data_IF_522993856231
#
_entry.id   IF_522993856231
#
_cell.length_a   1.000
_cell.length_b   1.000
_cell.length_c   1.000
_cell.angle_alpha   90.00
_cell.angle_beta   90.00
_cell.angle_gamma   90.00
#
_symmetry.space_group_name_H-M   'P 1'
#
loop_
_entity.id
_entity.type
_entity.pdbx_description
1 polymer ?
#
# COMPACT_ATOMS: atom_id res chain seq x y z
N UNK A 1 -9.02 23.92 19.35
CA UNK A 1 -10.50 24.53 18.41
C UNK A 1 -11.60 23.94 19.41
N UNK A 2 -11.99 24.32 20.06
CA UNK A 2 -13.40 24.09 20.85
C UNK A 2 -14.27 23.28 19.42
N UNK A 3 -14.42 21.86 19.80
CA UNK A 3 -15.15 21.07 18.94
C UNK A 3 -16.46 21.98 19.57
N UNK A 4 -17.35 22.09 18.79
CA UNK A 4 -18.64 23.14 19.22
C UNK A 4 -19.59 22.33 19.81
N UNK A 5 -19.52 22.90 21.35
CA UNK A 5 -20.59 22.09 22.02
C UNK A 5 -21.82 21.69 21.12
N UNK A 6 -22.39 22.78 20.10
CA UNK A 6 -23.78 22.47 19.47
C UNK A 6 -23.22 21.31 18.87
N UNK A 7 -22.62 20.71 18.08
CA UNK A 7 -22.09 19.65 17.63
C UNK A 7 -22.41 18.53 18.19
N UNK A 8 -22.11 17.98 19.43
CA UNK A 8 -21.52 17.21 20.42
C UNK A 8 -23.58 17.20 21.04
N UNK A 9 -24.35 18.58 21.24
CA UNK A 9 -25.46 18.67 21.43
C UNK A 9 -26.55 17.53 20.54
N UNK A 10 -26.42 18.02 18.92
CA UNK A 10 -26.90 17.43 17.79
C UNK A 10 -27.02 16.59 17.64
N UNK A 11 -25.75 15.42 17.49
CA UNK A 11 -25.37 14.41 17.25
C UNK A 11 -26.23 13.02 18.55
N UNK A 12 -26.05 13.67 19.81
CA UNK A 12 -26.94 13.05 20.87
C UNK A 12 -28.46 13.02 20.67
N UNK A 13 -28.95 14.34 20.12
CA UNK A 13 -29.96 14.23 19.35
C UNK A 13 -30.51 13.30 18.29
N UNK A 14 -29.72 13.24 17.51
CA UNK A 14 -29.78 12.12 16.56
C UNK A 14 -29.92 10.87 17.07
N UNK A 15 -28.85 10.57 17.80
CA UNK A 15 -28.54 9.01 18.51
C UNK A 15 -30.37 9.02 18.97
N UNK A 16 -30.78 9.68 20.13
CA UNK A 16 -32.11 9.58 21.27
C UNK A 16 -33.35 8.90 20.01
N UNK A 17 -32.96 10.21 18.55
CA UNK A 17 -34.61 9.68 17.86
C UNK A 17 -34.09 8.72 17.16
N UNK A 18 -32.51 7.56 16.84
CA UNK A 18 -32.52 6.49 16.49
C UNK A 18 -33.02 5.50 17.36
N UNK A 19 -32.91 5.80 18.31
CA UNK A 19 -33.60 4.86 19.68
C UNK A 19 -34.93 4.72 19.70
N UNK A 20 -35.37 6.16 19.86
CA UNK A 20 -37.00 6.29 19.59
C UNK A 20 -37.16 5.15 18.43
N UNK A 21 -36.42 5.55 17.44
CA UNK A 21 -37.57 4.57 15.96
C UNK A 21 -37.13 2.76 16.09
N UNK A 22 -35.86 2.40 17.26
CA UNK A 22 -35.62 0.83 17.04
C UNK A 22 -36.93 0.62 17.97
N UNK A 23 -37.28 1.67 18.88
CA UNK A 23 -37.99 0.80 19.88
C UNK A 23 -39.67 0.87 19.31
N UNK A 24 -39.98 1.05 17.95
CA UNK A 24 -41.46 0.73 17.05
C UNK A 24 -41.89 2.17 17.52
N UNK A 25 -41.61 3.27 18.40
CA UNK A 25 -41.86 4.66 18.24
C UNK A 25 -42.20 5.26 16.90
N UNK A 26 -43.19 6.17 16.76
CA UNK A 26 -43.30 7.22 15.58
C UNK A 26 -42.73 8.04 15.87
N UNK A 27 -41.94 8.95 14.96
CA UNK A 27 -41.72 10.03 14.99
C UNK A 27 -42.59 11.20 15.38
N UNK A 28 -42.10 12.40 15.65
CA UNK A 28 -43.05 13.68 16.09
C UNK A 28 -42.45 14.45 15.32
N UNK A 29 -43.45 15.63 14.41
CA UNK A 29 -43.06 16.13 13.17
C UNK A 29 -41.89 17.44 12.98
N UNK A 30 -40.78 17.60 14.43
CA UNK A 30 -39.80 18.35 14.48
C UNK A 30 -38.98 17.22 15.10
N UNK A 31 -39.13 16.24 15.49
CA UNK A 31 -37.93 14.88 15.12
C UNK A 31 -37.66 14.96 13.17
N UNK A 32 -39.01 14.29 12.62
CA UNK A 32 -38.60 14.07 11.65
C UNK A 32 -38.11 15.54 10.90
N UNK A 33 -38.28 16.88 11.20
CA UNK A 33 -38.11 17.71 10.60
C UNK A 33 -36.40 17.80 10.93
N UNK A 34 -36.53 17.38 12.08
CA UNK A 34 -34.63 17.81 12.27
C UNK A 34 -33.68 16.37 11.40
N UNK A 35 -34.28 15.08 11.38
CA UNK A 35 -33.57 14.33 10.15
C UNK A 35 -33.95 14.46 8.88
N UNK A 36 -34.96 14.88 8.92
CA UNK A 36 -34.92 15.61 7.29
C UNK A 36 -33.94 16.89 6.93
N UNK A 37 -33.74 17.62 8.14
CA UNK A 37 -32.46 18.72 7.76
C UNK A 37 -30.90 18.01 8.10
N UNK A 38 -30.83 16.85 8.74
CA UNK A 38 -29.51 16.61 9.36
C UNK A 38 -29.06 15.50 7.83
N UNK A 39 -30.13 14.71 7.13
CA UNK A 39 -30.21 13.99 5.75
C UNK A 39 -30.46 14.43 4.63
N UNK A 40 -31.33 15.49 4.55
CA UNK A 40 -32.07 16.52 3.48
C UNK A 40 -30.80 17.39 3.30
N UNK A 41 -30.15 17.25 3.30
CA UNK A 41 -28.79 17.52 1.99
C UNK A 41 -29.17 16.88 0.70
N UNK A 42 -30.46 16.39 0.25
CA UNK A 42 -31.13 16.41 -0.88
C UNK A 42 -30.81 17.88 -1.46
N UNK A 43 -29.60 17.79 -1.96
CA UNK A 43 -29.31 19.48 -2.94
C UNK A 43 -30.88 19.61 -3.24
N UNK A 44 -31.23 20.68 -2.94
CA UNK A 44 -32.27 21.70 -3.65
C UNK A 44 -31.85 21.80 -5.16
N UNK A 45 -31.89 20.50 -5.85
CA UNK A 45 -31.79 20.14 -7.29
C UNK A 45 -31.37 21.32 -7.99
N UNK A 46 -30.06 21.80 -7.91
CA UNK A 46 -30.03 23.42 -9.09
C UNK A 46 -30.42 23.38 -10.33
N UNK A 47 -31.48 23.95 -10.46
CA UNK A 47 -31.99 23.39 -12.07
C UNK A 47 -31.45 24.20 -13.09
N UNK A 48 -30.90 25.20 -12.78
CA UNK A 48 -30.16 26.13 -13.67
C UNK A 48 -28.88 26.90 -12.79
N UNK A 49 -27.89 26.29 -13.72
CA UNK A 49 -26.39 26.77 -13.58
C UNK A 49 -26.45 28.70 -14.32
N UNK A 50 -25.85 29.62 -13.36
CA UNK A 50 -25.87 30.58 -14.50
C UNK A 50 -24.76 31.10 -14.61
N UNK A 51 -23.29 30.08 -14.89
CA UNK A 51 -22.06 29.97 -15.28
C UNK A 51 -21.74 28.69 -15.86
N UNK A 52 -20.70 28.39 -16.93
CA UNK A 52 -20.36 27.58 -17.28
C UNK A 52 -19.09 26.46 -16.37
N UNK A 53 -18.75 27.36 -15.12
CA UNK A 53 -17.91 27.20 -14.14
C UNK A 53 -19.40 26.57 -12.74
N UNK A 54 -20.46 27.24 -12.75
CA UNK A 54 -21.24 26.73 -11.63
C UNK A 54 -21.58 25.25 -12.64
N UNK A 55 -22.12 24.96 -13.66
CA UNK A 55 -22.50 23.94 -14.14
C UNK A 55 -21.78 23.17 -14.13
N UNK A 56 -20.17 23.13 -13.90
CA UNK A 56 -19.08 22.43 -14.00
C UNK A 56 -19.16 21.60 -12.61
N UNK A 57 -19.02 22.72 -11.53
CA UNK A 57 -19.08 22.49 -10.26
C UNK A 57 -20.38 21.59 -9.87
N UNK A 58 -21.63 22.12 -10.62
CA UNK A 58 -23.05 20.66 -9.99
C UNK A 58 -22.90 19.48 -10.73
N UNK A 59 -22.16 19.41 -11.63
CA UNK A 59 -21.36 18.29 -12.29
C UNK A 59 -20.59 17.28 -11.79
N UNK A 60 -19.72 18.10 -11.03
CA UNK A 60 -18.19 17.82 -10.44
C UNK A 60 -17.39 17.71 -11.26
N UNK A 61 -17.37 17.99 -12.59
CA UNK A 61 -16.18 18.14 -13.58
C UNK A 61 -15.48 19.33 -13.68
N UNK A 62 -14.00 19.51 -14.01
CA UNK A 62 -13.71 20.59 -14.67
C UNK A 62 -14.09 21.15 -15.59
N UNK A 63 -14.23 22.34 -15.88
CA UNK A 63 -15.09 23.28 -16.48
C UNK A 63 -14.53 23.02 -18.38
N UNK A 64 -13.13 22.64 -18.76
CA UNK A 64 -12.54 22.01 -20.10
C UNK A 64 -13.04 20.98 -20.40
N UNK A 65 -13.73 20.12 -19.60
CA UNK A 65 -14.82 18.97 -20.02
C UNK A 65 -15.85 19.54 -20.65
N UNK A 66 -16.43 20.06 -19.42
CA UNK A 66 -17.85 20.91 -20.13
C UNK A 66 -17.32 21.38 -21.49
N UNK A 67 -16.04 22.24 -21.87
CA UNK A 67 -15.93 22.57 -23.52
C UNK A 67 -15.43 21.90 -24.22
N UNK A 68 -15.87 20.51 -23.83
CA UNK A 68 -15.35 19.49 -25.07
C UNK A 68 -16.34 19.29 -24.81
N UNK A 69 -17.27 18.77 -24.01
CA UNK A 69 -18.53 18.06 -24.25
C UNK A 69 -19.61 18.47 -25.15
N UNK A 70 -19.38 20.45 -25.45
CA UNK A 70 -19.72 21.23 -26.13
C UNK A 70 -19.74 21.07 -27.36
N UNK A 71 -18.65 19.92 -28.16
CA UNK A 71 -18.01 19.63 -29.45
C UNK A 71 -18.98 18.49 -29.72
N UNK A 72 -19.51 18.00 -28.95
CA UNK A 72 -20.57 16.65 -29.26
C UNK A 72 -21.36 16.94 -29.68
N UNK A 73 -21.92 16.38 -30.88
CA UNK A 73 -23.32 16.36 -31.48
C UNK A 73 -24.23 16.02 -30.64
N UNK A 74 -25.40 16.55 -30.46
CA UNK A 74 -26.30 16.64 -29.25
C UNK A 74 -26.31 17.48 -27.90
N UNK A 75 -25.04 18.32 -27.76
CA UNK A 75 -24.53 18.84 -26.14
C UNK A 75 -25.91 19.90 -25.89
N UNK A 76 -26.06 19.89 -25.24
CA UNK A 76 -27.11 21.09 -24.73
C UNK A 76 -26.68 22.70 -24.77
N UNK A 77 -27.42 23.54 -24.93
CA UNK A 77 -27.41 25.04 -25.26
C UNK A 77 -28.02 25.67 -23.93
N UNK A 78 -27.18 27.19 -24.00
CA UNK A 78 -27.32 27.75 -22.63
C UNK A 78 -29.14 28.15 -23.52
N UNK A 79 -29.64 28.20 -22.18
CA UNK A 79 -31.45 29.55 -22.87
C UNK A 79 -30.76 30.55 -23.11
N UNK A 80 -31.59 31.06 -23.66
CA UNK A 80 -31.45 32.74 -24.32
C UNK A 80 -31.39 33.55 -23.37
N UNK A 81 -31.32 33.56 -21.78
CA UNK A 81 -30.58 33.87 -20.45
C UNK A 81 -29.39 33.86 -20.16
N UNK A 82 -28.85 32.96 -21.16
CA UNK A 82 -27.12 32.69 -21.04
C UNK A 82 -27.37 31.38 -19.58
N UNK A 83 -28.26 30.96 -18.88
CA UNK A 83 -28.52 30.01 -18.19
C UNK A 83 -28.48 28.50 -19.13
N UNK A 84 -27.93 27.27 -18.06
CA UNK A 84 -27.81 26.28 -18.25
C UNK A 84 -28.52 25.24 -17.34
N UNK A 85 -29.52 24.19 -17.94
CA UNK A 85 -30.06 23.31 -17.38
C UNK A 85 -29.42 22.21 -17.09
N UNK A 86 -29.82 22.27 -16.13
CA UNK A 86 -28.61 21.06 -15.31
C UNK A 86 -29.15 19.30 -15.50
N UNK A 87 -30.07 19.46 -15.62
CA UNK A 87 -30.96 18.07 -16.01
C UNK A 87 -30.89 17.88 -17.37
N UNK A 88 -30.86 18.62 -18.55
CA UNK A 88 -30.57 18.44 -19.58
C UNK A 88 -29.24 18.04 -19.49
N UNK A 89 -27.81 18.45 -18.77
CA UNK A 89 -26.61 18.06 -19.15
C UNK A 89 -26.22 16.82 -18.68
N UNK A 90 -27.30 16.33 -17.38
CA UNK A 90 -26.93 15.39 -16.66
C UNK A 90 -27.58 13.93 -17.81
N UNK A 91 -28.45 14.23 -18.06
CA UNK A 91 -29.30 13.22 -19.06
C UNK A 91 -28.32 12.98 -20.46
N UNK A 92 -27.65 14.38 -21.07
CA UNK A 92 -26.55 14.26 -21.70
C UNK A 92 -25.67 13.37 -21.37
N UNK A 93 -24.64 13.34 -20.49
CA UNK A 93 -23.82 12.80 -19.56
C UNK A 93 -24.18 11.58 -19.64
N UNK A 94 -25.39 10.97 -19.39
CA UNK A 94 -26.06 9.43 -19.51
C UNK A 94 -25.92 9.22 -20.65
N UNK A 95 -26.48 9.61 -21.22
CA UNK A 95 -27.02 8.99 -23.10
C UNK A 95 -25.48 8.92 -23.83
N UNK A 96 -24.26 9.73 -23.13
CA UNK A 96 -23.38 9.99 -24.21
C UNK A 96 -22.43 8.69 -23.15
N UNK A 97 -22.89 8.18 -22.40
CA UNK A 97 -21.69 7.39 -21.49
C UNK A 97 -20.25 8.33 -20.85
N UNK A 98 -20.49 9.40 -21.25
CA UNK A 98 -19.54 10.08 -20.40
C UNK A 98 -19.53 10.20 -18.83
N UNK A 99 -17.86 10.01 -19.28
CA UNK A 99 -17.42 9.62 -17.39
C UNK A 99 -17.60 11.16 -16.83
N UNK A 100 -18.32 10.41 -15.85
CA UNK A 100 -18.34 10.93 -14.21
C UNK A 100 -16.74 11.27 -14.22
N UNK A 101 -16.86 12.44 -13.03
CA UNK A 101 -15.21 12.30 -13.33
C UNK A 101 -14.76 11.15 -12.26
N UNK A 102 -13.32 10.69 -12.52
CA UNK A 102 -12.73 9.89 -11.30
C UNK A 102 -13.12 10.34 -10.18
N UNK A 103 -13.82 9.30 -9.49
CA UNK A 103 -14.34 9.53 -8.20
C UNK A 103 -13.01 9.66 -7.04
N UNK A 104 -12.81 10.77 -6.36
CA UNK A 104 -12.14 11.06 -5.34
C UNK A 104 -11.34 9.57 -4.83
N UNK A 105 -12.26 8.39 -4.70
CA UNK A 105 -11.53 6.68 -4.64
C UNK A 105 -10.56 6.58 -5.74
N UNK A 106 -10.66 6.93 -7.12
CA UNK A 106 -9.73 6.53 -7.82
C UNK A 106 -8.46 7.12 -8.24
N UNK A 107 -8.73 8.29 -8.05
CA UNK A 107 -7.30 9.33 -7.94
C UNK A 107 -6.74 8.63 -6.27
N UNK A 108 -7.28 8.17 -5.14
CA UNK A 108 -6.51 7.49 -4.21
C UNK A 108 -6.02 6.06 -4.55
N UNK A 109 -6.76 5.31 -5.38
CA UNK A 109 -6.46 4.02 -6.34
C UNK A 109 -5.11 4.15 -7.24
N UNK A 110 -5.01 5.23 -8.00
CA UNK A 110 -4.15 5.91 -9.06
C UNK A 110 -2.77 6.41 -8.05
N UNK A 111 -2.66 6.94 -7.37
CA UNK A 111 -1.81 7.26 -6.38
C UNK A 111 -1.11 6.07 -5.26
N UNK A 112 -2.11 5.39 -5.26
CA UNK A 112 -1.55 4.12 -4.50
C UNK A 112 -0.36 3.18 -5.08
N UNK A 113 -1.02 2.89 -6.70
CA UNK A 113 -0.29 2.34 -7.37
C UNK A 113 1.07 3.03 -7.73
N UNK A 114 0.86 4.20 -7.83
CA UNK A 114 2.22 5.13 -8.38
C UNK A 114 2.98 5.04 -7.27
N UNK A 115 2.63 4.80 -5.89
CA UNK A 115 3.32 4.68 -4.75
C UNK A 115 3.89 3.29 -4.95
N UNK A 116 3.82 2.10 -5.28
CA UNK A 116 4.22 1.16 -5.25
C UNK A 116 5.15 1.14 -6.14
N UNK A 117 4.90 1.51 -7.64
CA UNK A 117 5.70 1.60 -8.55
C UNK A 117 6.99 2.21 -8.10
N UNK A 118 6.92 3.00 -7.79
CA UNK A 118 8.28 3.95 -7.11
C UNK A 118 9.02 2.99 -6.00
N UNK A 119 8.27 2.69 -5.25
CA UNK A 119 8.75 1.47 -4.13
C UNK A 119 9.55 0.50 -5.09
N UNK A 120 8.98 -0.63 -5.96
CA UNK A 120 9.31 -1.57 -6.65
C UNK A 120 10.51 -1.06 -7.25
N UNK A 121 11.14 0.42 -7.89
CA UNK A 121 11.45 0.92 -8.73
C UNK A 121 12.99 1.06 -7.62
N UNK A 122 12.92 1.86 -6.88
CA UNK A 122 13.87 1.77 -5.22
C UNK A 122 14.67 0.52 -4.84
N UNK A 123 13.58 -0.19 -4.84
CA UNK A 123 14.27 -1.68 -4.37
C UNK A 123 15.41 -2.48 -5.63
N UNK A 124 14.94 -2.26 -6.67
CA UNK A 124 15.48 -2.62 -8.00
C UNK A 124 16.81 -1.77 -8.12
N UNK A 125 16.97 -0.36 -7.86
CA UNK A 125 17.62 0.07 -7.35
C UNK A 125 18.92 -0.16 -6.34
N UNK A 126 18.32 -0.45 -5.13
CA UNK A 126 18.84 -1.33 -4.13
C UNK A 126 19.91 -2.15 -4.75
N UNK A 127 18.94 -3.06 -5.29
CA UNK A 127 20.00 -4.44 -5.41
C UNK A 127 20.85 -4.08 -6.66
N UNK A 128 20.93 -3.09 -7.35
CA UNK A 128 21.96 -3.17 -8.68
C UNK A 128 22.63 -2.50 -8.19
N UNK A 129 22.79 -1.54 -6.97
CA UNK A 129 23.95 -0.54 -6.21
C UNK A 129 24.09 -1.54 -5.08
N UNK A 130 24.27 -3.11 -4.80
CA UNK A 130 24.66 -4.05 -4.15
C UNK A 130 24.20 -4.00 -2.97
N UNK A 131 23.63 -3.28 -2.39
CA UNK A 131 23.34 -3.37 -0.65
C UNK A 131 21.74 -4.31 -0.60
N UNK A 132 21.29 -4.84 -1.54
CA UNK A 132 19.84 -5.63 -0.87
C UNK A 132 20.18 -7.03 -1.73
N UNK A 133 20.38 -8.15 -0.73
CA UNK A 133 20.65 -9.36 -1.62
C UNK A 133 19.34 -10.41 -1.25
N UNK A 134 19.10 -11.28 -2.18
CA UNK A 134 17.75 -12.14 -2.13
C UNK A 134 18.16 -12.51 -0.75
N UNK A 135 16.88 -13.32 -0.17
CA UNK A 135 16.98 -13.93 1.09
C UNK A 135 17.33 -15.47 0.95
N UNK A 136 16.71 -15.76 -0.26
CA UNK A 136 16.90 -17.21 -0.67
C UNK A 136 18.54 -17.62 -1.16
N UNK A 137 18.69 -16.81 -1.59
CA UNK A 137 20.74 -16.40 -1.72
C UNK A 137 21.52 -16.19 -0.74
N UNK A 138 20.84 -15.63 -0.19
CA UNK A 138 21.66 -16.03 1.71
C UNK A 138 21.66 -17.51 2.13
N UNK A 139 20.47 -17.73 2.41
CA UNK A 139 20.44 -18.86 2.67
C UNK A 139 21.01 -20.33 2.11
N UNK A 140 21.10 -20.13 0.99
CA UNK A 140 21.63 -21.26 -0.28
C UNK A 140 23.10 -20.67 0.37
N UNK A 141 23.65 -19.82 0.11
CA UNK A 141 25.30 -19.41 0.63
C UNK A 141 25.38 -19.72 2.11
N UNK A 142 24.70 -19.52 3.07
CA UNK A 142 24.36 -19.60 4.26
C UNK A 142 24.49 -21.47 4.47
N UNK A 143 23.49 -22.28 4.20
CA UNK A 143 23.77 -23.27 4.37
C UNK A 143 24.58 -24.27 3.66
N UNK A 144 25.03 -23.33 2.51
CA UNK A 144 26.31 -24.25 1.88
C UNK A 144 28.06 -23.91 3.14
N UNK A 145 27.93 -22.44 3.22
CA UNK A 145 29.20 -22.63 4.22
C UNK A 145 28.49 -23.53 5.79
N UNK A 146 27.89 -23.86 6.44
CA UNK A 146 27.35 -24.40 7.18
C UNK A 146 27.72 -25.63 7.36
N UNK A 147 27.46 -26.54 5.83
CA UNK A 147 27.85 -27.70 5.23
C UNK A 147 29.20 -28.27 5.74
N UNK A 148 29.60 -27.41 4.99
CA UNK A 148 31.40 -27.32 4.06
C UNK A 148 32.18 -27.28 6.10
N UNK A 149 32.30 -26.43 7.07
CA UNK A 149 32.50 -26.23 8.46
C UNK A 149 32.08 -27.34 8.97
N UNK A 150 30.86 -28.20 9.06
CA UNK A 150 30.54 -29.41 9.44
C UNK A 150 31.29 -30.62 8.62
N UNK A 151 31.28 -30.61 7.59
CA UNK A 151 32.16 -31.67 7.01
C UNK A 151 33.84 -31.68 7.53
N UNK A 152 34.56 -30.72 7.26
CA UNK A 152 35.51 -30.30 8.20
C UNK A 152 35.64 -30.87 9.87
N UNK A 153 35.03 -29.87 10.26
CA UNK A 153 34.44 -31.22 11.37
C UNK A 153 34.88 -32.29 11.72
N UNK A 154 33.78 -33.07 11.41
CA UNK A 154 33.19 -34.27 11.05
C UNK A 154 34.18 -35.60 10.46
N UNK A 155 35.10 -35.09 9.96
CA UNK A 155 36.36 -35.46 8.99
C UNK A 155 37.45 -35.85 9.80
N UNK A 156 37.50 -34.38 10.77
CA UNK A 156 39.24 -34.06 11.68
C UNK A 156 38.50 -35.05 12.77
N UNK A 157 37.24 -34.34 13.78
CA UNK A 157 37.57 -35.03 14.72
C UNK A 157 36.71 -36.34 14.84
N UNK A 158 35.91 -36.70 14.25
CA UNK A 158 35.50 -38.39 14.19
C UNK A 158 36.04 -39.69 13.08
N UNK A 159 37.22 -38.86 12.16
CA UNK A 159 37.34 -39.92 11.24
C UNK A 159 39.41 -40.07 11.48
N UNK A 160 39.72 -39.10 11.70
CA UNK A 160 41.02 -38.61 11.81
C UNK A 160 41.61 -38.51 13.16
N UNK A 161 40.80 -38.39 13.96
CA UNK A 161 41.21 -37.67 15.38
C UNK A 161 41.32 -39.29 16.01
N UNK A 162 40.08 -39.93 16.67
CA UNK A 162 39.83 -41.22 17.13
C UNK A 162 41.31 -42.21 17.46
N UNK A 163 41.84 -42.60 16.14
CA UNK A 163 42.58 -43.97 16.18
C UNK A 163 44.03 -43.50 16.96
N UNK A 164 44.29 -41.90 16.68
CA UNK A 164 45.72 -41.28 17.11
C UNK A 164 45.92 -41.16 18.43
N UNK A 165 44.85 -41.00 19.20
CA UNK A 165 44.12 -40.64 20.84
C UNK A 165 44.48 -42.06 21.36
N UNK A 166 44.54 -43.14 21.02
CA UNK A 166 44.20 -44.56 21.52
C UNK A 166 45.43 -44.64 22.26
N UNK A 167 46.54 -44.02 21.99
CA UNK A 167 48.38 -44.16 22.20
C UNK A 167 48.81 -43.14 22.85
N UNK A 168 48.18 -42.04 23.32
CA UNK A 168 48.54 -41.03 24.24
C UNK A 168 48.19 -40.78 25.69
N UNK A 169 48.90 -39.84 26.73
CA UNK A 169 48.41 -39.83 27.74
C UNK A 169 47.38 -38.84 27.92
N UNK A 170 46.70 -38.36 28.46
CA UNK A 170 46.06 -37.12 28.85
C UNK A 170 46.34 -35.59 28.71
N UNK A 171 47.75 -35.72 28.94
CA UNK A 171 48.75 -34.53 28.91
C UNK A 171 48.40 -34.42 26.85
N UNK A 172 49.36 -35.41 26.03
CA UNK A 172 49.28 -35.57 25.23
C UNK A 172 48.09 -35.36 24.07
N UNK A 173 46.68 -35.92 24.41
CA UNK A 173 45.97 -35.54 24.03
C UNK A 173 45.33 -34.49 23.75
N UNK A 174 45.43 -33.48 25.07
CA UNK A 174 45.45 -31.75 25.24
C UNK A 174 46.28 -31.45 23.97
N UNK A 175 47.27 -31.77 24.34
CA UNK A 175 47.92 -30.87 22.59
C UNK A 175 47.77 -30.96 21.45
N UNK A 176 47.49 -32.56 21.45
CA UNK A 176 47.10 -32.84 20.22
C UNK A 176 45.84 -32.20 19.66
N UNK A 177 44.67 -32.49 20.61
CA UNK A 177 43.51 -31.64 20.58
C UNK A 177 43.74 -29.87 20.02
N UNK A 178 44.61 -29.40 20.86
CA UNK A 178 44.87 -28.24 20.59
C UNK A 178 45.55 -28.04 19.10
N UNK A 179 47.00 -28.66 18.66
CA UNK A 179 46.78 -28.49 16.82
C UNK A 179 45.66 -28.76 16.10
N UNK A 180 44.85 -29.93 16.21
CA UNK A 180 44.16 -30.03 15.16
C UNK A 180 42.84 -28.81 14.99
N UNK A 181 42.42 -28.57 16.24
CA UNK A 181 41.79 -27.24 16.75
C UNK A 181 42.10 -25.97 15.54
N UNK A 182 43.73 -25.93 15.78
CA UNK A 182 44.36 -24.50 15.21
C UNK A 182 44.40 -24.78 13.85
N UNK A 183 44.28 -26.03 13.31
CA UNK A 183 44.78 -26.78 11.83
C UNK A 183 43.54 -26.23 11.11
N UNK A 184 42.11 -26.88 12.28
CA UNK A 184 40.47 -26.87 11.79
C UNK A 184 40.33 -25.20 11.56
N UNK A 185 40.42 -24.73 12.20
CA UNK A 185 40.36 -23.06 12.30
C UNK A 185 40.93 -22.44 10.82
N UNK A 186 42.05 -22.52 10.67
CA UNK A 186 42.90 -22.09 9.49
C UNK A 186 42.01 -22.89 8.49
N UNK A 187 41.76 -23.90 8.12
CA UNK A 187 41.06 -24.72 6.88
C UNK A 187 39.69 -24.04 6.93
N UNK A 188 39.04 -23.77 8.32
CA UNK A 188 37.46 -23.19 8.29
C UNK A 188 37.78 -22.11 7.65
N UNK A 189 38.65 -20.90 8.19
CA UNK A 189 39.55 -19.62 7.44
C UNK A 189 39.55 -19.36 5.82
N UNK A 190 40.01 -20.62 5.34
CA UNK A 190 40.46 -20.80 3.91
C UNK A 190 39.44 -21.02 3.32
N UNK A 191 38.59 -21.93 3.75
CA UNK A 191 37.39 -22.27 2.77
C UNK A 191 36.08 -21.18 2.38
N UNK A 192 36.39 -20.08 3.58
CA UNK A 192 35.21 -18.80 3.77
C UNK A 192 36.24 -18.00 3.11
N UNK A 193 37.46 -17.76 2.54
CA UNK A 193 37.97 -17.18 1.65
C UNK A 193 37.79 -16.92 0.15
N UNK A 194 37.54 -18.76 -0.33
CA UNK A 194 37.69 -19.50 -1.43
C UNK A 194 36.09 -19.54 -2.30
N UNK A 195 35.40 -18.70 -1.52
CA UNK A 195 33.89 -18.38 -2.10
C UNK A 195 33.77 -17.11 -1.91
N UNK A 196 34.30 -15.99 -1.67
CA UNK A 196 34.17 -14.73 -2.54
C UNK A 196 34.14 -14.59 -3.79
N UNK A 197 33.17 -15.51 -4.28
CA UNK A 197 32.76 -14.70 -6.05
C UNK A 197 32.50 -13.49 -5.92
N UNK A 198 32.76 -12.76 -7.07
CA UNK A 198 31.94 -11.48 -7.26
C UNK A 198 30.54 -11.84 -7.30
N UNK A 199 29.80 -11.11 -6.63
CA UNK A 199 28.19 -11.19 -7.34
C UNK A 199 28.36 -10.39 -8.62
N UNK A 200 28.06 -11.51 -9.61
CA UNK A 200 27.77 -11.03 -10.84
C UNK A 200 26.46 -10.64 -10.93
N UNK A 201 26.16 -9.34 -11.17
CA UNK A 201 24.88 -8.66 -11.09
C UNK A 201 24.88 -8.65 -12.39
N UNK A 202 23.86 -9.81 -12.83
CA UNK A 202 23.10 -9.81 -14.36
C UNK A 202 22.17 -8.54 -14.68
N UNK A 203 22.62 -8.67 -15.40
CA UNK A 203 21.76 -6.83 -16.25
C UNK A 203 20.58 -7.41 -16.45
#
# INVERSE_FOLDING_TARGET
MEENIGQKILSKDLENIVKKVASGKTLTSTERAIVEKAYGQKEESVKYAETTTELADILGVARQTINKWRKIKGSPRPYSNGKHSVSKWRDFVRKHDLKEPDAPEDEELKTRKLLAEVKQAEIKLKVMEGTYVAIEKVREVWTAHIGQVRQILESRFLNELPPILTTLDAVQIREKLQEVLDETYKAISIAADSIKEPVDIED
#
